data_IF_256616668058
#
_entry.id   IF_256616668058
#
_cell.length_a   1.000
_cell.length_b   1.000
_cell.length_c   1.000
_cell.angle_alpha   90.00
_cell.angle_beta   90.00
_cell.angle_gamma   90.00
#
_symmetry.space_group_name_H-M   'P 1'
#
loop_
_entity.id
_entity.type
_entity.pdbx_description
1 polymer ?
#
# COMPACT_ATOMS: atom_id res chain seq x y z
N UNK A 1 -26.59 30.74 24.85
CA UNK A 1 -27.56 29.78 24.04
C UNK A 1 -27.63 28.52 25.04
N UNK A 2 -28.33 27.93 25.27
CA UNK A 2 -28.04 26.50 26.32
C UNK A 2 -27.88 25.63 25.62
N UNK A 3 -26.64 25.21 25.26
CA UNK A 3 -26.52 23.92 24.57
C UNK A 3 -27.49 22.64 24.80
N UNK A 4 -28.02 21.97 23.91
CA UNK A 4 -29.01 20.60 24.59
C UNK A 4 -27.89 19.86 24.90
N UNK A 5 -28.18 18.84 25.59
CA UNK A 5 -27.74 16.96 25.72
C UNK A 5 -27.03 16.73 25.08
N UNK A 6 -28.02 16.50 23.80
CA UNK A 6 -27.50 15.77 22.22
C UNK A 6 -26.85 16.73 21.64
N UNK A 7 -26.66 17.71 21.72
CA UNK A 7 -25.37 18.29 21.17
C UNK A 7 -24.33 18.53 21.91
N UNK A 8 -24.12 18.64 23.17
CA UNK A 8 -22.89 18.43 24.10
C UNK A 8 -22.17 17.02 23.76
N UNK A 9 -23.06 15.92 23.79
CA UNK A 9 -22.88 14.39 23.76
C UNK A 9 -21.71 13.99 22.26
N UNK A 10 -22.94 14.90 21.62
CA UNK A 10 -21.86 15.35 19.69
C UNK A 10 -20.80 16.12 19.82
N UNK A 11 -20.50 16.49 20.39
CA UNK A 11 -19.30 17.48 20.53
C UNK A 11 -18.39 16.42 20.96
N UNK A 12 -18.51 16.02 22.38
CA UNK A 12 -17.68 14.86 23.07
C UNK A 12 -17.49 13.62 22.68
N UNK A 13 -18.21 12.80 21.54
CA UNK A 13 -17.92 11.98 20.79
C UNK A 13 -16.90 12.41 19.71
N UNK A 14 -17.54 13.21 19.20
CA UNK A 14 -16.89 14.15 17.92
C UNK A 14 -15.20 14.49 17.99
N UNK A 15 -15.07 14.97 19.33
CA UNK A 15 -13.79 15.27 19.51
C UNK A 15 -12.57 14.05 20.04
N UNK A 16 -13.39 12.96 20.89
CA UNK A 16 -12.77 11.62 21.09
C UNK A 16 -12.39 10.88 20.02
N UNK A 17 -13.33 10.52 19.13
CA UNK A 17 -13.47 9.96 17.99
C UNK A 17 -12.08 10.23 16.74
N UNK A 18 -12.77 11.65 16.32
CA UNK A 18 -11.48 12.45 15.55
C UNK A 18 -9.73 12.32 16.52
N UNK A 19 -10.02 12.62 17.65
CA UNK A 19 -8.17 12.50 18.35
C UNK A 19 -7.66 11.03 17.96
N UNK A 20 -9.12 9.98 18.07
CA UNK A 20 -8.18 8.66 17.89
C UNK A 20 -7.65 8.40 16.90
N UNK A 21 -8.71 9.37 15.51
CA UNK A 21 -8.24 8.87 14.48
C UNK A 21 -6.87 9.87 13.89
N UNK A 22 -6.95 10.71 14.27
CA UNK A 22 -5.85 11.58 14.49
C UNK A 22 -4.36 10.69 15.07
N UNK A 23 -4.69 10.18 16.01
CA UNK A 23 -3.89 9.55 16.75
C UNK A 23 -2.98 8.01 15.95
N UNK A 24 -4.33 7.51 15.51
CA UNK A 24 -3.75 6.28 14.06
C UNK A 24 -3.02 6.77 12.91
N UNK A 25 -3.64 8.06 12.62
CA UNK A 25 -2.82 8.37 11.40
C UNK A 25 -1.52 9.57 11.83
N UNK A 26 -1.20 9.62 12.91
CA UNK A 26 0.62 9.63 13.66
C UNK A 26 1.24 8.42 13.77
N UNK A 27 0.55 7.28 13.82
CA UNK A 27 1.48 5.97 14.19
C UNK A 27 1.48 5.68 13.15
N UNK A 28 0.41 5.51 12.14
CA UNK A 28 0.56 5.30 10.53
C UNK A 28 1.78 5.76 9.98
N UNK A 29 2.04 7.11 9.84
CA UNK A 29 3.26 8.05 9.67
C UNK A 29 4.74 7.59 9.99
N UNK A 30 4.65 7.51 11.42
CA UNK A 30 5.85 7.30 11.81
C UNK A 30 6.08 5.47 11.70
N UNK A 31 5.75 4.71 11.27
CA UNK A 31 5.77 3.49 10.58
C UNK A 31 5.51 3.36 9.14
N UNK A 32 5.83 4.27 8.71
CA UNK A 32 6.31 4.71 7.30
C UNK A 32 7.83 4.83 6.97
N UNK A 33 8.54 3.99 6.41
CA UNK A 33 9.90 4.59 5.69
C UNK A 33 9.36 4.56 4.18
N UNK A 34 8.62 5.55 3.67
CA UNK A 34 8.59 6.57 2.62
C UNK A 34 8.81 7.87 2.93
N UNK A 35 9.91 8.37 1.53
CA UNK A 35 10.34 9.48 1.90
C UNK A 35 9.00 10.72 2.06
N UNK A 36 8.05 10.60 1.24
CA UNK A 36 7.15 11.29 1.52
C UNK A 36 5.88 10.98 2.55
N UNK A 37 6.34 10.34 3.78
CA UNK A 37 5.19 10.43 4.64
C UNK A 37 5.18 11.32 5.67
N UNK A 38 6.12 12.11 5.69
CA UNK A 38 5.96 13.28 6.64
C UNK A 38 4.44 14.30 5.93
N UNK A 39 4.72 14.35 4.96
CA UNK A 39 3.83 14.94 3.92
C UNK A 39 2.35 14.59 4.40
N UNK A 40 1.67 13.37 5.51
CA UNK A 40 1.16 12.94 5.86
C UNK A 40 0.07 14.20 6.99
N UNK A 41 1.46 14.50 7.76
CA UNK A 41 1.22 15.62 8.87
C UNK A 41 0.36 16.81 8.25
N UNK A 42 0.23 17.25 7.30
CA UNK A 42 -0.01 18.66 7.14
C UNK A 42 -1.96 18.06 6.93
N UNK A 43 -1.82 17.24 6.24
CA UNK A 43 -3.23 16.42 6.11
C UNK A 43 -4.21 16.62 7.39
N UNK A 44 -3.55 15.89 8.85
CA UNK A 44 -3.91 15.37 10.14
C UNK A 44 -5.01 16.67 10.18
N UNK A 45 -5.09 17.76 10.22
CA UNK A 45 -5.67 18.75 10.59
C UNK A 45 -7.30 18.63 9.66
N UNK A 46 -6.86 18.03 8.43
CA UNK A 46 -8.19 17.91 7.60
C UNK A 46 -9.06 16.17 7.78
N UNK A 47 -8.08 15.19 7.75
CA UNK A 47 -8.63 14.04 8.87
C UNK A 47 -9.32 14.24 9.78
N UNK A 48 -8.66 15.07 10.47
CA UNK A 48 -9.62 15.52 12.37
C UNK A 48 -10.85 15.73 11.63
N UNK A 49 -10.97 16.82 11.25
CA UNK A 49 -12.05 17.96 10.83
C UNK A 49 -13.41 16.76 10.02
N UNK A 50 -13.14 15.92 8.95
CA UNK A 50 -14.03 14.78 8.43
C UNK A 50 -14.22 14.06 9.60
N UNK A 51 -13.47 13.24 10.22
CA UNK A 51 -13.40 12.37 11.62
C UNK A 51 -14.66 13.26 12.63
N UNK A 52 -14.54 14.44 12.94
CA UNK A 52 -15.07 15.07 14.14
C UNK A 52 -16.62 15.28 13.82
N UNK A 53 -16.93 15.43 12.31
CA UNK A 53 -18.13 15.67 11.81
C UNK A 53 -18.89 14.47 12.22
N UNK A 54 -18.04 13.11 11.45
CA UNK A 54 -18.98 11.97 11.23
C UNK A 54 -19.03 11.33 12.92
N UNK A 55 -18.42 11.67 13.93
CA UNK A 55 -18.45 11.02 15.16
C UNK A 55 -19.09 11.91 15.60
N UNK A 56 -19.61 13.06 15.61
CA UNK A 56 -20.29 14.38 16.15
C UNK A 56 -21.45 13.81 15.74
N UNK A 57 -21.78 13.70 14.44
CA UNK A 57 -23.52 13.24 14.03
C UNK A 57 -24.03 12.31 14.57
N UNK A 58 -23.04 10.92 15.11
CA UNK A 58 -23.06 9.91 16.05
C UNK A 58 -23.40 10.16 17.29
N UNK A 59 -22.60 10.86 17.68
CA UNK A 59 -22.57 11.34 19.06
C UNK A 59 -24.32 12.15 18.96
N UNK A 60 -24.47 12.77 18.59
CA UNK A 60 -26.03 13.64 18.62
C UNK A 60 -26.86 12.98 18.46
N UNK A 61 -27.05 11.94 17.58
CA UNK A 61 -28.21 11.03 17.52
C UNK A 61 -28.33 9.97 18.71
N UNK A 62 -27.49 9.51 19.22
CA UNK A 62 -26.91 8.74 20.31
C UNK A 62 -27.53 9.69 21.51
N UNK A 63 -26.81 10.91 22.03
CA UNK A 63 -27.46 11.60 22.92
C UNK A 63 -29.14 12.37 22.55
N UNK A 64 -29.50 12.17 21.67
CA UNK A 64 -30.83 12.87 21.18
C UNK A 64 -31.47 11.06 21.72
N UNK A 65 -31.80 10.27 20.89
CA UNK A 65 -32.23 8.63 21.68
C UNK A 65 -32.17 8.41 23.18
N UNK A 66 -31.13 8.81 24.12
CA UNK A 66 -30.63 8.65 25.16
C UNK A 66 -31.64 9.73 25.60
N UNK A 67 -31.64 10.92 25.49
CA UNK A 67 -32.80 11.96 25.97
C UNK A 67 -34.17 11.65 25.68
N UNK A 68 -34.84 11.12 24.68
CA UNK A 68 -35.40 10.46 24.64
C UNK A 68 -36.16 9.31 25.59
N UNK A 69 -35.33 8.20 25.70
CA UNK A 69 -35.58 7.02 26.53
C UNK A 69 -35.68 7.66 27.91
N UNK A 70 -34.81 8.73 28.65
CA UNK A 70 -35.62 9.75 29.59
C UNK A 70 -36.58 10.38 29.82
N UNK A 71 -37.37 10.67 28.55
CA UNK A 71 -38.41 11.62 29.00
C UNK A 71 -39.76 11.01 28.99
N UNK A 72 -40.59 11.26 30.06
CA UNK A 72 -42.05 10.77 30.01
C UNK A 72 -43.00 11.88 29.65
N UNK A 73 -43.99 11.46 29.03
CA UNK A 73 -44.26 10.29 28.33
C UNK A 73 -43.01 10.24 27.02
N UNK A 74 -43.09 8.73 26.75
CA UNK A 74 -41.87 8.36 25.56
C UNK A 74 -42.90 8.20 24.68
N UNK A 75 -43.13 9.27 23.51
CA UNK A 75 -44.07 9.68 22.80
C UNK A 75 -42.39 9.38 21.04
N UNK A 76 -42.80 8.38 20.70
CA UNK A 76 -42.02 8.25 19.34
C UNK A 76 -42.45 8.83 18.32
N UNK A 77 -41.38 9.40 17.44
CA UNK A 77 -41.73 10.34 16.63
C UNK A 77 -40.76 10.07 15.22
N UNK A 78 -41.26 10.64 14.31
CA UNK A 78 -40.04 10.16 12.88
C UNK A 78 -38.68 10.88 13.24
N UNK A 79 -38.35 11.53 13.66
CA UNK A 79 -37.10 12.21 14.32
C UNK A 79 -36.08 11.14 14.90
N UNK A 80 -36.46 10.82 16.33
CA UNK A 80 -35.98 9.56 17.25
C UNK A 80 -35.64 8.58 16.14
N UNK A 81 -36.83 7.99 15.31
CA UNK A 81 -36.86 7.16 14.46
C UNK A 81 -35.50 7.05 13.82
N UNK A 82 -35.42 8.05 12.87
CA UNK A 82 -34.24 8.58 11.98
C UNK A 82 -32.84 8.40 12.78
N UNK A 83 -32.99 9.43 14.24
CA UNK A 83 -31.79 9.00 15.14
C UNK A 83 -31.39 7.58 15.38
N UNK A 84 -32.30 6.86 15.44
CA UNK A 84 -32.08 5.45 16.09
C UNK A 84 -31.33 5.08 14.66
N UNK A 85 -31.63 5.19 13.50
CA UNK A 85 -31.22 4.53 12.19
C UNK A 85 -30.22 5.07 11.88
N UNK A 86 -29.65 6.22 12.04
CA UNK A 86 -28.51 6.70 11.41
C UNK A 86 -27.51 6.03 12.75
N UNK A 87 -27.45 6.12 14.09
CA UNK A 87 -26.83 5.93 15.04
C UNK A 87 -26.19 3.98 15.07
N UNK A 88 -27.22 3.32 14.72
CA UNK A 88 -26.98 2.30 14.24
C UNK A 88 -25.52 2.31 12.86
N UNK A 89 -26.16 2.32 11.78
CA UNK A 89 -25.51 2.65 10.44
C UNK A 89 -24.39 3.15 11.04
N UNK A 90 -23.93 4.41 11.56
CA UNK A 90 -22.63 4.83 11.63
C UNK A 90 -21.84 4.02 12.75
N UNK A 91 -22.64 3.19 13.89
CA UNK A 91 -22.20 2.54 14.80
C UNK A 91 -21.41 0.92 14.30
N UNK A 92 -21.89 0.46 13.01
CA UNK A 92 -21.97 -0.78 12.55
C UNK A 92 -20.62 -0.15 11.72
N UNK A 93 -20.78 0.75 10.82
CA UNK A 93 -19.47 1.34 10.26
C UNK A 93 -18.16 1.49 10.63
N UNK A 94 -18.51 1.73 12.21
CA UNK A 94 -17.17 1.82 12.63
C UNK A 94 -16.77 0.63 13.37
N UNK A 95 -17.23 0.38 14.06
CA UNK A 95 -17.17 -1.33 14.33
C UNK A 95 -16.66 -2.40 13.57
N UNK A 96 -17.70 -2.26 12.27
CA UNK A 96 -17.18 -2.86 11.24
C UNK A 96 -15.83 -2.69 10.63
N UNK A 97 -15.06 -1.77 10.58
CA UNK A 97 -14.08 -0.84 10.24
C UNK A 97 -13.03 -1.40 11.01
N UNK A 98 -12.74 -0.71 12.47
CA UNK A 98 -12.59 -1.14 13.96
C UNK A 98 -12.18 -2.79 13.60
N UNK A 99 -12.77 -3.56 13.71
CA UNK A 99 -12.96 -4.88 13.95
C UNK A 99 -12.23 -5.70 12.85
N UNK A 100 -12.59 -5.41 11.69
CA UNK A 100 -11.68 -5.49 10.03
C UNK A 100 -10.58 -5.47 9.99
N UNK A 101 -9.96 -4.08 10.78
CA UNK A 101 -8.74 -3.65 10.73
C UNK A 101 -7.87 -4.41 12.09
N UNK A 102 -8.47 -5.21 13.14
CA UNK A 102 -7.53 -5.51 13.83
C UNK A 102 -7.75 -7.15 13.30
N UNK A 103 -8.91 -7.69 12.82
CA UNK A 103 -8.88 -9.15 12.32
C UNK A 103 -7.46 -8.83 11.40
N UNK A 104 -7.73 -8.15 10.03
CA UNK A 104 -6.19 -8.44 9.70
C UNK A 104 -4.79 -8.10 10.05
N UNK A 105 -4.67 -7.51 10.95
CA UNK A 105 -3.72 -7.15 11.60
C UNK A 105 -3.01 -8.82 12.29
N UNK A 106 -4.16 -9.60 13.17
CA UNK A 106 -4.02 -10.51 13.63
C UNK A 106 -3.51 -11.29 12.67
N UNK A 107 -4.40 -11.41 11.64
CA UNK A 107 -3.98 -12.58 10.37
C UNK A 107 -2.76 -12.14 9.19
N UNK A 108 -2.66 -11.34 9.31
CA UNK A 108 -1.42 -11.10 8.77
C UNK A 108 -0.11 -10.85 9.47
N UNK A 109 -0.37 -10.77 11.04
CA UNK A 109 0.68 -11.34 11.82
C UNK A 109 1.29 -12.42 11.88
N UNK A 110 -0.16 -13.47 11.97
CA UNK A 110 0.08 -15.09 11.87
C UNK A 110 0.96 -15.52 10.29
N UNK A 111 0.45 -14.75 9.05
CA UNK A 111 0.84 -15.07 8.09
C UNK A 111 2.77 -14.82 8.12
N UNK A 112 3.22 -13.76 8.72
CA UNK A 112 4.82 -13.77 8.54
C UNK A 112 5.23 -15.08 10.03
N UNK A 113 4.14 -15.47 10.64
CA UNK A 113 5.16 -16.17 11.35
C UNK A 113 4.73 -17.88 10.98
N UNK A 114 4.30 -17.97 9.62
CA UNK A 114 4.36 -19.51 9.28
C UNK A 114 5.53 -19.69 8.51
N UNK A 115 6.27 -20.65 8.60
CA UNK A 115 7.06 -21.05 8.31
C UNK A 115 7.15 -22.13 6.78
N UNK A 116 5.81 -22.45 6.33
CA UNK A 116 5.87 -23.38 5.34
C UNK A 116 4.95 -23.03 4.33
N UNK A 117 5.30 -23.87 3.08
CA UNK A 117 4.31 -23.33 2.47
C UNK A 117 2.89 -23.64 2.21
N UNK A 118 2.42 -25.03 2.92
CA UNK A 118 1.40 -25.32 3.09
C UNK A 118 0.35 -24.23 3.63
N UNK A 119 1.22 -24.05 4.90
CA UNK A 119 0.18 -23.31 5.57
C UNK A 119 -0.35 -21.88 5.04
N UNK A 120 0.55 -20.91 4.35
CA UNK A 120 0.04 -20.42 3.42
C UNK A 120 -0.72 -20.47 2.15
N UNK A 121 -0.82 -21.57 2.13
CA UNK A 121 -1.52 -22.58 0.61
C UNK A 121 -2.58 -22.16 1.23
N UNK A 122 -3.07 -22.63 2.22
CA UNK A 122 -4.17 -23.21 2.98
C UNK A 122 -4.51 -21.52 3.46
N UNK A 123 -3.99 -20.76 3.79
CA UNK A 123 -4.58 -19.02 3.52
C UNK A 123 -5.00 -19.11 2.71
N UNK A 124 -4.59 -19.26 1.79
CA UNK A 124 -4.79 -18.91 0.35
C UNK A 124 -6.55 -19.32 -0.58
N UNK A 125 -6.28 -20.65 0.17
CA UNK A 125 -6.86 -21.01 -0.67
C UNK A 125 -8.47 -20.87 0.40
N UNK A 126 -8.52 -20.77 1.66
CA UNK A 126 -9.88 -21.22 2.46
C UNK A 126 -10.28 -20.48 3.46
N UNK A 127 -8.75 -18.86 3.65
CA UNK A 127 -9.06 -17.68 4.51
C UNK A 127 -10.67 -17.08 4.10
N UNK A 128 -11.33 -16.51 5.11
CA UNK A 128 -11.88 -15.65 4.11
C UNK A 128 -11.47 -13.90 3.82
N UNK A 129 -10.05 -13.92 4.41
CA UNK A 129 -10.07 -12.72 3.70
C UNK A 129 -8.22 -13.19 2.57
N UNK A 130 -8.68 -14.33 1.60
CA UNK A 130 -7.85 -14.88 0.52
C UNK A 130 -7.84 -14.36 -0.48
N UNK A 131 -8.58 -13.32 -0.69
CA UNK A 131 -8.16 -11.83 -1.61
C UNK A 131 -7.96 -10.63 -1.07
N UNK A 132 -8.00 -10.48 -0.11
CA UNK A 132 -7.52 -9.20 0.89
C UNK A 132 -6.34 -8.65 0.56
N UNK A 133 -5.58 -7.24 -0.08
CA UNK A 133 -4.37 -7.49 -0.64
C UNK A 133 -3.48 -7.23 0.35
N UNK A 134 -4.10 -7.01 1.53
CA UNK A 134 -3.10 -7.13 3.12
C UNK A 134 -2.52 -8.37 3.44
N UNK A 135 -3.60 -9.43 2.87
CA UNK A 135 -3.57 -10.74 3.34
C UNK A 135 -2.39 -11.29 2.20
N UNK A 136 -2.61 -10.59 0.89
CA UNK A 136 -2.09 -11.14 -0.15
C UNK A 136 -0.59 -10.67 0.12
N UNK A 137 -0.34 -9.58 0.14
CA UNK A 137 0.72 -8.86 0.87
C UNK A 137 1.30 -9.47 1.93
N UNK A 138 0.94 -10.45 3.06
CA UNK A 138 1.60 -10.90 3.77
C UNK A 138 1.77 -12.10 3.35
N UNK A 139 1.46 -12.61 2.61
CA UNK A 139 1.65 -14.04 1.75
C UNK A 139 3.23 -14.08 0.59
N UNK A 140 2.76 -13.03 -0.15
CA UNK A 140 3.94 -12.47 -1.02
C UNK A 140 5.61 -12.06 -0.14
N UNK A 141 5.22 -11.06 0.79
CA UNK A 141 6.52 -11.08 1.36
C UNK A 141 7.57 -12.55 2.28
N UNK A 142 6.37 -13.28 2.43
CA UNK A 142 6.62 -14.54 3.03
C UNK A 142 7.71 -15.03 2.41
N UNK A 143 9.07 -16.06 3.15
CA UNK A 143 9.98 -16.70 2.43
C UNK A 143 9.77 -17.97 2.42
N UNK A 144 8.61 -18.77 3.08
CA UNK A 144 8.05 -19.72 2.71
C UNK A 144 7.33 -19.70 1.42
N UNK A 145 6.76 -19.19 0.94
CA UNK A 145 6.02 -18.77 -0.40
C UNK A 145 6.69 -19.58 -1.02
N UNK A 146 6.23 -20.30 -1.86
CA UNK A 146 6.51 -21.16 -3.25
C UNK A 146 6.55 -20.36 -4.32
N UNK A 147 6.97 -20.56 -5.41
CA UNK A 147 7.15 -20.08 -6.35
C UNK A 147 5.62 -20.37 -7.17
N UNK A 148 5.09 -21.38 -6.94
CA UNK A 148 3.92 -21.70 -7.60
C UNK A 148 3.03 -20.76 -6.72
N UNK A 149 2.58 -20.75 -5.72
CA UNK A 149 1.60 -20.27 -5.19
C UNK A 149 2.13 -18.15 -5.41
N UNK A 150 3.55 -17.81 -5.26
CA UNK A 150 3.60 -16.75 -6.29
C UNK A 150 3.07 -16.41 -7.32
N UNK A 151 2.77 -17.58 -8.29
CA UNK A 151 2.35 -17.29 -9.75
C UNK A 151 0.79 -17.17 -9.25
N UNK A 152 0.23 -18.02 -8.37
CA UNK A 152 -1.15 -18.17 -8.37
C UNK A 152 -1.63 -16.62 -7.50
N UNK A 153 -0.33 -15.75 -6.84
CA UNK A 153 -1.37 -14.61 -6.94
C UNK A 153 -0.73 -13.30 -7.90
N UNK A 154 -0.17 -13.40 -8.47
CA UNK A 154 0.56 -12.51 -9.95
C UNK A 154 -0.28 -12.91 -10.96
N UNK A 155 -1.37 -14.09 -10.92
CA UNK A 155 -2.50 -14.13 -11.77
C UNK A 155 -3.62 -13.89 -11.91
N UNK A 156 -4.24 -13.42 -9.76
CA UNK A 156 -4.86 -13.04 -10.06
C UNK A 156 -5.83 -11.76 -10.85
N UNK A 157 -6.70 -11.41 -11.41
CA UNK A 157 -7.76 -10.66 -12.10
C UNK A 157 -7.58 -9.69 -11.37
N UNK A 158 -7.03 -8.40 -10.44
CA UNK A 158 -7.26 -7.49 -9.36
C UNK A 158 -6.13 -6.55 -9.54
N UNK A 159 -6.57 -5.41 -10.46
CA UNK A 159 -5.67 -4.13 -10.70
C UNK A 159 -5.59 -3.58 -9.06
N UNK A 160 -6.25 -3.76 -8.16
CA UNK A 160 -5.85 -3.21 -6.62
C UNK A 160 -4.36 -3.67 -6.55
N UNK A 161 -3.87 -4.81 -6.68
CA UNK A 161 -2.99 -5.55 -6.20
C UNK A 161 -1.33 -4.80 -6.85
N UNK A 162 -1.75 -4.29 -8.09
CA UNK A 162 -0.66 -3.21 -8.46
C UNK A 162 -0.46 -1.95 -8.08
N UNK A 163 -1.04 -1.09 -7.24
CA UNK A 163 -1.22 0.10 -6.44
C UNK A 163 -0.41 -0.63 -4.87
N UNK A 164 0.08 0.88 -4.65
CA UNK A 164 0.83 1.16 -3.31
C UNK A 164 -0.53 0.25 -2.19
N UNK A 165 -0.50 -0.68 -1.39
CA UNK A 165 -0.90 -0.34 -0.13
C UNK A 165 -0.48 0.38 1.08
N UNK A 166 -1.81 1.13 1.49
CA UNK A 166 -1.59 1.55 2.98
C UNK A 166 -2.68 1.36 3.81
N UNK A 167 -1.85 1.58 5.61
CA UNK A 167 -3.06 1.07 6.19
C UNK A 167 -2.93 1.76 7.72
N UNK A 168 -4.24 2.29 8.19
CA UNK A 168 -3.98 2.83 9.43
C UNK A 168 -3.83 1.97 10.60
N UNK A 169 -3.84 0.61 10.69
CA UNK A 169 -3.44 -0.81 11.29
C UNK A 169 -1.81 -1.01 11.08
N UNK A 170 -1.66 -2.02 11.96
CA UNK A 170 -0.13 -2.24 11.67
C UNK A 170 0.45 -3.52 10.95
N UNK A 171 -0.68 -3.74 10.36
CA UNK A 171 -1.04 -5.05 9.09
C UNK A 171 0.25 -5.06 8.02
N UNK A 172 1.08 -4.36 7.54
CA UNK A 172 1.77 -4.33 6.39
C UNK A 172 3.03 -4.92 6.66
N UNK A 173 3.43 -4.80 7.90
CA UNK A 173 4.58 -5.89 8.62
C UNK A 173 5.85 -5.02 7.98
N UNK A 174 7.00 -6.17 7.49
CA UNK A 174 7.90 -5.54 6.62
C UNK A 174 8.14 -4.63 5.37
N UNK A 175 6.78 -4.60 4.94
CA UNK A 175 6.12 -3.88 3.48
C UNK A 175 6.41 -2.37 4.14
N UNK A 176 6.60 -1.20 4.94
CA UNK A 176 6.94 -0.56 5.56
C UNK A 176 7.04 0.70 4.69
N UNK A 177 7.50 0.38 3.40
CA UNK A 177 7.32 1.05 2.05
C UNK A 177 5.52 1.80 1.52
N UNK A 178 4.90 0.30 1.71
CA UNK A 178 3.49 0.82 1.01
C UNK A 178 3.59 -0.22 -0.50
N UNK A 179 4.55 -0.93 -0.15
CA UNK A 179 4.68 -1.38 -1.94
C UNK A 179 3.40 -2.42 -2.55
N UNK A 180 2.94 -2.47 -3.10
CA UNK A 180 1.79 -2.97 -4.11
C UNK A 180 2.14 -4.35 -3.97
N UNK A 181 0.97 -5.58 -3.66
CA UNK A 181 1.43 -6.64 -3.89
C UNK A 181 2.37 -7.48 -5.31
N UNK A 182 1.79 -6.70 -6.62
CA UNK A 182 2.57 -7.36 -7.43
C UNK A 182 4.31 -7.11 -7.84
N UNK A 183 4.61 -5.93 -6.49
CA UNK A 183 6.34 -5.42 -6.12
C UNK A 183 6.82 -6.57 -5.25
N UNK A 184 5.83 -6.95 -4.41
CA UNK A 184 6.23 -7.68 -3.09
C UNK A 184 6.29 -9.23 -3.93
N UNK A 185 5.58 -10.03 -4.93
CA UNK A 185 5.88 -10.93 -5.45
C UNK A 185 7.05 -10.56 -6.52
N UNK A 186 7.18 -9.63 -7.37
CA UNK A 186 8.51 -9.18 -7.76
C UNK A 186 10.01 -9.57 -7.11
N UNK A 187 9.75 -8.95 -5.82
CA UNK A 187 10.76 -8.52 -5.15
C UNK A 187 11.02 -10.09 -4.21
N UNK A 188 10.37 -11.26 -4.41
CA UNK A 188 10.31 -12.63 -2.87
C UNK A 188 11.65 -13.08 -3.77
N UNK A 189 12.62 -13.46 -3.19
CA UNK A 189 13.53 -14.42 -3.73
C UNK A 189 13.09 -16.10 -4.68
N UNK A 190 11.71 -16.38 -4.00
CA UNK A 190 11.41 -17.45 -4.52
C UNK A 190 10.78 -17.31 -6.39
N UNK A 191 10.26 -16.03 -6.59
CA UNK A 191 9.69 -15.70 -7.52
C UNK A 191 10.31 -16.71 -8.69
N UNK A 192 9.60 -17.17 -9.85
CA UNK A 192 9.59 -17.66 -10.50
C UNK A 192 10.03 -16.62 -12.06
N UNK A 193 11.05 -17.22 -12.79
CA UNK A 193 11.18 -16.43 -14.11
C UNK A 193 10.09 -16.14 -15.07
N UNK A 194 9.41 -17.38 -15.11
CA UNK A 194 7.89 -17.60 -15.97
C UNK A 194 7.04 -16.40 -15.10
N UNK A 195 6.97 -16.49 -14.17
CA UNK A 195 5.89 -15.32 -13.03
C UNK A 195 6.57 -13.92 -13.22
N UNK A 196 7.72 -13.52 -13.45
CA UNK A 196 8.22 -12.36 -14.15
C UNK A 196 8.08 -11.83 -15.37
N UNK A 197 8.16 -13.02 -15.76
CA UNK A 197 8.05 -12.90 -18.07
C UNK A 197 6.21 -12.57 -17.92
N UNK A 198 5.28 -13.59 -16.74
CA UNK A 198 4.14 -13.09 -17.16
C UNK A 198 4.00 -11.92 -16.92
N UNK A 199 4.09 -11.20 -15.74
CA UNK A 199 4.12 -10.16 -15.31
C UNK A 199 4.20 -8.69 -16.31
N UNK A 200 5.69 -8.64 -16.81
CA UNK A 200 6.39 -8.13 -18.17
C UNK A 200 5.42 -8.29 -18.95
N UNK A 201 4.67 -8.84 -19.42
CA UNK A 201 3.70 -9.17 -20.44
C UNK A 201 1.70 -8.67 -20.11
N UNK A 202 1.61 -8.56 -19.59
CA UNK A 202 0.52 -7.77 -18.93
C UNK A 202 0.27 -6.71 -18.39
N UNK A 203 -0.87 -5.95 -18.16
CA UNK A 203 -0.60 -4.42 -17.74
C UNK A 203 -0.73 -4.41 -16.34
N UNK A 204 0.50 -3.72 -16.23
CA UNK A 204 1.73 -3.11 -14.79
C UNK A 204 1.89 -1.50 -14.80
N UNK A 205 1.58 -1.15 -13.74
CA UNK A 205 2.00 -0.01 -13.42
C UNK A 205 3.84 0.16 -13.55
N UNK A 206 4.59 1.08 -13.71
CA UNK A 206 6.09 1.50 -13.97
C UNK A 206 6.42 0.92 -12.62
N UNK A 207 6.19 1.51 -11.52
CA UNK A 207 6.61 0.85 -10.22
C UNK A 207 7.41 -0.43 -10.20
N UNK A 208 6.37 -1.28 -10.37
CA UNK A 208 5.96 -2.85 -10.86
C UNK A 208 7.20 -3.33 -11.80
N UNK A 209 7.21 -2.90 -13.18
CA UNK A 209 8.48 -2.75 -14.38
C UNK A 209 9.34 -2.51 -14.24
N UNK A 210 9.63 -1.13 -12.98
CA UNK A 210 11.06 -0.85 -12.45
C UNK A 210 12.06 -2.15 -11.55
N UNK A 211 11.02 -2.74 -10.86
CA UNK A 211 11.16 -3.67 -9.74
C UNK A 211 11.44 -5.08 -11.06
N UNK A 212 10.51 -5.36 -11.91
CA UNK A 212 10.91 -6.15 -13.00
C UNK A 212 12.26 -6.06 -13.56
N UNK A 213 12.40 -5.03 -13.93
CA UNK A 213 13.87 -4.75 -15.12
C UNK A 213 14.83 -4.38 -14.13
N UNK A 214 14.77 -4.37 -12.66
CA UNK A 214 15.65 -4.78 -11.92
C UNK A 214 16.23 -6.11 -11.48
N UNK A 215 15.01 -7.01 -11.79
CA UNK A 215 14.96 -8.63 -11.19
C UNK A 215 16.13 -9.25 -11.50
N UNK A 216 16.73 -9.80 -11.10
CA UNK A 216 17.75 -10.62 -11.53
C UNK A 216 17.71 -12.24 -12.48
N UNK A 217 16.17 -12.79 -12.16
CA UNK A 217 15.35 -13.81 -13.16
C UNK A 217 15.34 -13.18 -14.43
N UNK A 218 14.64 -11.38 -14.48
CA UNK A 218 14.30 -11.03 -15.96
C UNK A 218 15.12 -11.62 -17.28
N UNK A 219 14.50 -12.33 -18.21
CA UNK A 219 15.16 -12.31 -19.70
C UNK A 219 15.49 -10.80 -20.18
N UNK A 220 16.85 -11.31 -20.91
CA UNK A 220 17.85 -10.08 -21.68
C UNK A 220 16.90 -9.68 -23.07
N UNK A 221 15.42 -10.49 -23.29
CA UNK A 221 14.61 -9.88 -24.22
C UNK A 221 13.73 -9.17 -23.41
N UNK A 222 13.06 -9.15 -22.37
CA UNK A 222 12.64 -8.45 -21.54
C UNK A 222 13.03 -6.85 -21.28
N UNK A 223 14.22 -7.44 -20.68
CA UNK A 223 15.05 -5.65 -20.08
C UNK A 223 14.85 -4.51 -21.49
N UNK A 224 15.52 -5.58 -22.83
CA UNK A 224 15.26 -4.34 -24.06
C UNK A 224 14.06 -4.26 -24.31
N UNK A 225 12.68 -4.74 -24.23
CA UNK A 225 11.48 -4.89 -24.74
C UNK A 225 10.94 -3.56 -23.43
N UNK A 226 11.37 -3.44 -22.00
CA UNK A 226 11.38 -2.49 -21.39
C UNK A 226 11.82 -1.48 -21.50
N UNK A 227 13.26 -1.23 -22.29
CA UNK A 227 13.62 -0.19 -22.55
C UNK A 227 13.14 1.04 -23.64
N UNK A 228 12.25 0.39 -24.03
CA UNK A 228 11.20 1.18 -24.86
C UNK A 228 10.50 1.91 -24.50
N UNK A 229 9.92 1.78 -22.72
CA UNK A 229 8.94 2.58 -22.52
C UNK A 229 9.10 3.71 -21.69
N UNK A 230 10.47 3.97 -22.06
CA UNK A 230 11.41 5.66 -21.69
C UNK A 230 11.03 5.46 -20.33
N UNK A 231 11.00 5.13 -19.23
CA UNK A 231 10.57 5.19 -18.07
C UNK A 231 11.78 5.49 -16.49
N UNK A 232 11.89 6.65 -15.80
CA UNK A 232 12.73 6.80 -15.30
C UNK A 232 12.60 5.28 -13.98
N UNK A 233 12.12 4.68 -13.86
CA UNK A 233 11.29 3.55 -12.47
C UNK A 233 12.47 2.73 -13.53
N UNK A 234 11.93 2.36 -14.98
CA UNK A 234 12.36 1.32 -15.05
C UNK A 234 13.88 1.20 -15.76
N UNK A 235 14.30 2.25 -16.04
CA UNK A 235 15.95 2.66 -16.30
C UNK A 235 16.34 2.58 -15.04
N UNK A 236 16.17 2.85 -14.12
CA UNK A 236 16.82 2.53 -12.83
C UNK A 236 16.94 1.51 -12.55
N UNK A 237 15.66 0.38 -12.80
CA UNK A 237 15.63 -1.25 -12.94
C UNK A 237 16.65 -1.93 -13.96
N UNK A 238 16.96 -1.39 -15.08
CA UNK A 238 17.63 -1.50 -16.43
C UNK A 238 19.35 -1.02 -15.90
N UNK A 239 19.49 -0.25 -15.05
CA UNK A 239 20.93 0.31 -14.63
C UNK A 239 21.44 -0.52 -13.63
N UNK A 240 20.46 -1.01 -12.53
CA UNK A 240 20.79 -2.27 -11.66
C UNK A 240 20.74 -3.72 -11.79
N UNK A 241 20.16 -4.48 -13.55
CA UNK A 241 20.40 -5.35 -13.48
C UNK A 241 21.89 -5.95 -14.15
N UNK A 242 22.00 -6.52 -13.57
CA UNK A 242 23.49 -7.44 -14.26
C UNK A 242 22.94 -8.33 -15.28
N UNK A 243 21.97 -8.40 -15.83
CA UNK A 243 21.74 -9.03 -17.42
C UNK A 243 21.80 -7.84 -18.13
N UNK A 244 21.50 -6.44 -18.03
CA UNK A 244 21.32 -5.93 -19.07
C UNK A 244 22.50 -5.95 -19.85
N UNK A 245 21.68 -5.75 -21.29
CA UNK A 245 22.79 -5.66 -21.98
C UNK A 245 23.09 -4.52 -22.76
N UNK A 246 24.63 -4.83 -22.99
CA UNK A 246 25.29 -3.21 -23.24
C UNK A 246 25.03 -2.36 -23.90
N UNK A 247 23.98 -2.63 -25.06
CA UNK A 247 23.17 -1.78 -26.03
C UNK A 247 22.10 -1.33 -25.35
N UNK A 248 21.18 -1.74 -24.12
CA UNK A 248 20.01 -1.20 -23.72
C UNK A 248 21.20 0.13 -22.68
N UNK A 249 22.35 -0.29 -22.17
CA UNK A 249 23.15 0.65 -21.24
C UNK A 249 23.26 2.19 -22.14
N UNK A 250 24.29 1.66 -23.89
CA UNK A 250 23.82 2.64 -24.55
C UNK A 250 23.13 3.43 -24.44
N UNK A 251 21.63 3.39 -24.88
CA UNK A 251 20.64 4.00 -24.78
C UNK A 251 20.12 4.39 -23.64
N UNK A 252 20.17 4.23 -22.32
CA UNK A 252 20.44 4.87 -21.19
C UNK A 252 21.18 6.07 -20.78
N UNK A 253 22.26 6.43 -21.86
CA UNK A 253 23.28 7.35 -21.52
C UNK A 253 22.35 8.52 -22.76
N UNK A 254 21.86 7.85 -23.61
CA UNK A 254 21.65 9.05 -24.25
C UNK A 254 19.68 9.41 -24.62
N UNK A 255 19.33 9.50 -22.91
CA UNK A 255 18.24 9.66 -22.70
C UNK A 255 19.01 10.83 -22.51
N UNK A 256 17.49 12.11 -22.81
CA UNK A 256 17.60 13.09 -22.25
C UNK A 256 18.00 13.58 -20.59
N UNK A 257 18.99 15.00 -20.07
CA UNK A 257 18.60 15.63 -19.24
C UNK A 257 17.43 15.08 -17.79
N UNK A 258 17.17 14.56 -17.22
CA UNK A 258 15.56 14.84 -16.06
C UNK A 258 16.44 14.67 -15.11
N UNK A 259 16.01 14.77 -14.08
CA UNK A 259 16.76 15.03 -12.42
C UNK A 259 16.62 13.87 -11.67
N UNK A 260 16.34 12.29 -12.46
CA UNK A 260 16.46 11.81 -12.14
C UNK A 260 18.05 10.29 -12.79
N UNK A 261 18.26 11.44 -13.93
CA UNK A 261 19.34 10.46 -14.78
C UNK A 261 20.82 10.52 -13.98
N UNK A 262 20.67 11.82 -13.27
CA UNK A 262 21.79 11.24 -12.34
C UNK A 262 21.92 10.49 -11.35
N UNK A 263 21.14 9.67 -11.11
CA UNK A 263 20.76 8.40 -10.55
C UNK A 263 21.04 7.40 -11.52
N UNK A 264 20.25 7.35 -12.50
CA UNK A 264 20.85 6.69 -13.87
C UNK A 264 22.11 6.00 -13.90
N UNK A 265 23.12 7.03 -13.83
CA UNK A 265 24.49 7.17 -14.00
C UNK A 265 24.83 6.82 -13.28
N UNK A 266 24.63 7.09 -12.21
CA UNK A 266 25.45 6.58 -10.84
C UNK A 266 25.50 4.74 -10.95
N UNK A 267 23.65 4.74 -10.86
CA UNK A 267 23.47 3.36 -11.32
C UNK A 267 24.67 2.28 -11.79
N UNK A 268 24.75 2.78 -13.35
CA UNK A 268 25.41 2.50 -13.77
C UNK A 268 27.22 2.09 -13.73
N UNK A 269 27.46 3.09 -13.11
CA UNK A 269 28.92 3.33 -12.44
C UNK A 269 29.06 1.91 -11.54
N UNK A 270 27.99 1.50 -10.72
CA UNK A 270 28.28 0.82 -10.00
C UNK A 270 28.07 -0.68 -10.51
N UNK A 271 27.05 -1.09 -11.42
CA UNK A 271 26.86 -2.06 -11.89
C UNK A 271 28.20 -2.97 -12.59
N UNK A 272 28.46 -3.78 -11.90
CA UNK A 272 29.48 -4.76 -12.54
C UNK A 272 29.45 -5.16 -14.01
N UNK A 273 28.21 -5.11 -14.13
CA UNK A 273 27.90 -5.97 -16.14
C UNK A 273 28.23 -4.77 -17.02
N UNK A 274 28.59 -3.16 -16.88
CA UNK A 274 29.06 -2.23 -17.61
C UNK A 274 30.18 -2.08 -18.05
N UNK A 275 30.46 -2.56 -19.23
CA UNK A 275 31.74 -1.90 -19.71
C UNK A 275 32.43 -0.67 -19.83
N UNK A 276 33.51 -0.86 -19.20
CA UNK A 276 34.58 0.17 -19.47
C UNK A 276 34.33 1.30 -19.99
N UNK A 277 33.93 1.54 -21.58
CA UNK A 277 33.12 2.16 -22.49
C UNK A 277 31.92 3.01 -22.01
N UNK A 278 31.46 2.08 -21.43
CA UNK A 278 30.20 2.87 -20.86
C UNK A 278 30.24 3.68 -19.61
N UNK A 279 31.11 2.89 -18.62
CA UNK A 279 31.37 3.66 -17.50
C UNK A 279 32.14 4.77 -17.53
N UNK A 280 32.75 4.79 -18.71
CA UNK A 280 33.65 6.53 -18.99
C UNK A 280 32.41 7.44 -19.62
N UNK A 281 32.03 6.81 -20.36
CA UNK A 281 30.64 7.80 -21.11
C UNK A 281 29.78 8.52 -19.72
N UNK A 282 29.90 7.46 -18.92
CA UNK A 282 29.20 7.65 -17.79
C UNK A 282 29.43 9.01 -16.95
N UNK A 283 30.51 8.34 -16.46
CA UNK A 283 31.33 9.50 -15.67
C UNK A 283 31.78 11.03 -16.13
N UNK A 284 31.62 10.74 -17.37
CA UNK A 284 31.58 11.99 -18.29
C UNK A 284 30.26 12.42 -18.41
N UNK A 285 29.33 12.37 -18.19
CA UNK A 285 27.72 12.55 -18.51
C UNK A 285 27.91 13.08 -17.06
N UNK A 286 28.05 12.70 -16.33
CA UNK A 286 27.90 12.52 -14.75
C UNK A 286 28.63 14.07 -14.36
N UNK A 287 29.66 14.67 -14.89
CA UNK A 287 30.44 15.50 -14.54
C UNK A 287 29.55 17.17 -14.94
N UNK A 288 28.48 16.79 -15.58
CA UNK A 288 27.71 18.07 -16.37
C UNK A 288 26.29 17.84 -15.41
N UNK A 289 26.58 17.45 -14.15
CA UNK A 289 25.29 17.74 -13.28
C UNK A 289 25.83 18.38 -12.06
#
# INVERSE_FOLDING_TARGET
MKISTSTKTGLVIGVIGASIISLLIIFSIFRSTSSTAAIGFVFIPVYFAIAFIGFSILGYCVGYVKAWLGSVPRIFNFKVGLAFIVSICLAIFVIGGLGKGLLLTSITSQIRGMNTNQELLNTFDNSFFNRDKFVLGAIAQNLAASPELLDSIAKLNDLSLQNAIGSLFPLLGDNRKGLAVMRLVVKNPNVSANTIEYLANTNQTDYVLGDIAGNSKTSIETLRRLELKKNYLIDWGLAQNQKTPSDVFSKLLEREKYFTQRTTLEMLLRNPSTSPEIRTRASELLKEY
#
